data_IF_126004993027
#
_entry.id   IF_126004993027
#
_cell.length_a   1.000
_cell.length_b   1.000
_cell.length_c   1.000
_cell.angle_alpha   90.00
_cell.angle_beta   90.00
_cell.angle_gamma   90.00
#
_symmetry.space_group_name_H-M   'P 1'
#
loop_
_entity.id
_entity.type
_entity.pdbx_description
1 polymer ?
#
# COMPACT_ATOMS: atom_id res chain seq x y z
N UNK A 1 -15.84 -2.43 -23.86
CA UNK A 1 -13.98 -2.31 -23.45
C UNK A 1 -14.59 -1.53 -22.15
N UNK A 2 -13.97 -2.55 -21.34
CA UNK A 2 -13.59 -1.78 -19.68
C UNK A 2 -12.51 -0.69 -19.99
N UNK A 3 -13.10 -0.03 -19.13
CA UNK A 3 -11.80 1.01 -19.07
C UNK A 3 -11.11 0.79 -17.83
N UNK A 4 -9.57 0.91 -17.72
CA UNK A 4 -8.78 0.74 -16.96
C UNK A 4 -8.70 2.21 -16.01
N UNK A 5 -9.11 2.29 -14.82
CA UNK A 5 -8.73 3.62 -14.15
C UNK A 5 -7.20 2.93 -12.85
N UNK A 6 -5.87 3.16 -13.06
CA UNK A 6 -5.08 3.30 -12.25
C UNK A 6 -5.52 4.00 -11.11
N UNK A 7 -5.15 3.86 -9.73
CA UNK A 7 -4.88 4.94 -8.95
C UNK A 7 -3.84 4.75 -7.58
N UNK A 8 -3.07 5.46 -6.88
CA UNK A 8 -2.49 5.87 -6.34
C UNK A 8 -2.89 6.10 -4.92
N UNK A 9 -2.53 5.90 -3.58
CA UNK A 9 -2.76 6.03 -2.47
C UNK A 9 -1.57 6.98 -2.19
N UNK A 10 -1.86 8.17 -1.80
CA UNK A 10 -0.42 9.25 -0.97
C UNK A 10 -1.58 9.42 0.63
N UNK A 11 -0.16 10.11 1.27
CA UNK A 11 -1.01 10.73 2.48
C UNK A 11 -1.86 12.02 2.64
N UNK A 12 -1.92 12.74 1.40
CA UNK A 12 -2.49 13.90 0.48
C UNK A 12 -4.12 13.37 -0.06
N UNK A 13 -4.18 11.88 -0.08
CA UNK A 13 -5.62 11.88 -1.04
C UNK A 13 -4.91 10.60 -1.72
N UNK A 14 -6.29 10.26 -2.66
CA UNK A 14 -5.64 9.72 -3.91
C UNK A 14 -5.12 10.34 -5.30
N UNK A 15 -4.70 9.90 -6.14
CA UNK A 15 -4.64 10.53 -7.55
C UNK A 15 -4.63 9.32 -9.25
N UNK A 16 -5.49 9.69 -9.44
CA UNK A 16 -6.42 8.60 -10.63
C UNK A 16 -5.90 8.90 -11.78
N UNK A 17 -5.18 8.17 -12.86
CA UNK A 17 -4.85 7.98 -14.17
C UNK A 17 -5.41 7.09 -14.84
N UNK A 18 -6.06 7.29 -16.03
CA UNK A 18 -7.09 6.45 -16.67
C UNK A 18 -6.83 7.28 -18.54
N UNK A 19 -6.91 6.44 -19.61
CA UNK A 19 -7.48 6.59 -21.04
C UNK A 19 -8.53 7.42 -21.04
N UNK A 20 -8.36 8.58 -21.23
CA UNK A 20 -9.27 9.64 -21.18
C UNK A 20 -10.53 9.25 -21.81
N UNK A 21 -11.40 8.82 -20.84
CA UNK A 21 -12.66 8.62 -21.31
C UNK A 21 -13.80 9.68 -20.46
N UNK A 22 -15.14 10.23 -21.28
CA UNK A 22 -16.16 10.97 -21.08
C UNK A 22 -16.82 10.33 -20.34
N UNK A 23 -16.74 8.80 -20.05
CA UNK A 23 -17.88 8.62 -18.57
C UNK A 23 -17.51 8.80 -17.40
N UNK A 24 -16.10 8.39 -17.17
CA UNK A 24 -15.10 8.04 -16.11
C UNK A 24 -15.13 9.85 -15.51
N UNK A 25 -14.92 10.79 -16.46
CA UNK A 25 -14.72 11.90 -16.64
C UNK A 25 -15.82 12.27 -15.38
N UNK A 26 -17.24 12.77 -16.17
CA UNK A 26 -18.73 13.03 -15.60
C UNK A 26 -19.46 12.51 -14.73
N UNK A 27 -18.09 11.15 -13.95
CA UNK A 27 -18.66 9.98 -12.92
C UNK A 27 -17.61 10.90 -11.72
N UNK A 28 -16.45 10.95 -12.24
CA UNK A 28 -15.51 11.74 -10.94
C UNK A 28 -16.26 13.48 -10.68
N UNK A 29 -16.99 13.80 -11.61
CA UNK A 29 -17.42 15.70 -11.58
C UNK A 29 -18.89 15.37 -10.90
N UNK A 30 -19.81 14.06 -10.92
CA UNK A 30 -20.37 13.79 -10.12
C UNK A 30 -20.92 13.27 -9.13
N UNK A 31 -19.56 12.78 -8.68
CA UNK A 31 -19.08 12.24 -7.06
C UNK A 31 -19.13 12.99 -6.36
N UNK A 32 -17.48 13.46 -6.80
CA UNK A 32 -16.57 14.25 -6.08
C UNK A 32 -16.74 15.60 -6.36
N UNK A 33 -17.24 16.50 -4.98
CA UNK A 33 -17.23 18.20 -5.24
C UNK A 33 -15.95 19.07 -6.06
N UNK A 34 -16.29 20.08 -6.17
CA UNK A 34 -15.23 20.96 -7.16
C UNK A 34 -14.23 21.51 -6.07
N UNK A 35 -14.41 21.41 -4.56
CA UNK A 35 -12.70 21.67 -4.10
C UNK A 35 -12.49 20.29 -3.29
N UNK A 36 -12.91 18.91 -3.36
CA UNK A 36 -12.49 17.62 -3.00
C UNK A 36 -11.95 17.46 -4.42
N UNK A 37 -11.55 17.59 -5.62
CA UNK A 37 -11.34 17.30 -7.04
C UNK A 37 -10.07 18.14 -7.25
N UNK A 38 -8.92 17.99 -7.55
CA UNK A 38 -8.42 18.86 -8.87
C UNK A 38 -7.43 18.08 -9.89
N UNK A 39 -7.83 18.59 -11.02
CA UNK A 39 -7.07 17.91 -12.07
C UNK A 39 -5.55 18.61 -12.24
N UNK A 40 -4.12 18.19 -11.92
CA UNK A 40 -2.72 17.91 -12.66
C UNK A 40 -2.48 18.22 -13.96
N UNK A 41 -2.26 18.94 -14.54
CA UNK A 41 -2.01 19.60 -15.90
C UNK A 41 -0.77 18.94 -16.62
N UNK A 42 0.25 18.85 -15.44
CA UNK A 42 1.65 18.75 -15.79
C UNK A 42 1.46 17.28 -15.55
N UNK A 43 1.08 16.33 -14.79
CA UNK A 43 1.57 15.00 -14.29
C UNK A 43 -0.06 14.17 -15.07
N UNK A 44 -1.06 15.15 -15.34
CA UNK A 44 -2.22 14.25 -16.16
C UNK A 44 -2.87 13.38 -15.29
N UNK A 45 -2.97 13.76 -14.01
CA UNK A 45 -3.98 12.97 -12.80
C UNK A 45 -4.54 13.85 -11.82
N UNK A 46 -5.77 13.22 -11.90
CA UNK A 46 -6.81 13.80 -11.26
C UNK A 46 -6.47 13.52 -9.85
N UNK A 47 -6.59 14.20 -8.81
CA UNK A 47 -6.45 14.18 -7.29
C UNK A 47 -7.77 14.26 -6.43
N UNK A 48 -7.90 13.37 -5.56
CA UNK A 48 -9.29 13.50 -5.17
C UNK A 48 -8.86 12.99 -3.69
N UNK A 49 -9.53 13.91 -2.54
CA UNK A 49 -9.64 13.33 -1.30
C UNK A 49 -10.10 12.63 -0.46
N UNK A 50 -9.53 12.06 0.35
CA UNK A 50 -9.35 10.37 1.37
C UNK A 50 -11.15 9.93 1.50
N UNK A 51 -11.95 11.26 1.95
CA UNK A 51 -13.48 11.30 2.22
C UNK A 51 -14.37 10.49 1.08
N UNK A 52 -13.88 11.46 -0.09
CA UNK A 52 -14.58 10.83 -1.25
C UNK A 52 -14.37 9.73 -2.01
N UNK A 53 -13.13 9.33 -1.73
CA UNK A 53 -12.72 8.39 -2.57
C UNK A 53 -13.49 6.85 -2.60
N UNK A 54 -14.09 6.48 -1.24
CA UNK A 54 -15.13 5.10 -0.75
C UNK A 54 -16.43 5.53 -2.03
N UNK A 55 -16.97 6.23 -1.70
CA UNK A 55 -18.07 7.21 -3.01
C UNK A 55 -18.03 6.77 -4.39
N UNK A 56 -16.52 7.37 -4.69
CA UNK A 56 -16.35 7.37 -6.41
C UNK A 56 -15.68 6.10 -6.33
N UNK A 57 -14.84 5.11 -5.86
CA UNK A 57 -14.86 3.68 -6.06
C UNK A 57 -16.20 3.02 -6.10
N UNK A 58 -16.91 3.11 -5.22
CA UNK A 58 -18.32 2.28 -5.98
C UNK A 58 -18.85 2.82 -6.91
N UNK A 59 -19.15 4.21 -7.66
CA UNK A 59 -19.51 4.42 -8.82
C UNK A 59 -18.67 4.09 -10.18
N UNK A 60 -17.41 4.21 -9.83
CA UNK A 60 -16.44 3.58 -10.77
C UNK A 60 -16.90 1.94 -11.21
N UNK A 61 -16.93 1.40 -10.09
CA UNK A 61 -17.25 -0.16 -10.17
C UNK A 61 -18.67 -0.25 -10.75
N UNK A 62 -19.51 0.77 -10.46
CA UNK A 62 -20.81 0.26 -11.12
C UNK A 62 -20.96 0.77 -12.15
N UNK A 63 -20.09 1.45 -12.86
CA UNK A 63 -19.61 2.16 -14.46
C UNK A 63 -19.31 0.71 -15.22
N UNK A 64 -18.62 -0.09 -14.58
CA UNK A 64 -17.51 -1.36 -15.03
C UNK A 64 -16.20 -0.84 -15.12
N UNK A 65 -15.86 -0.04 -14.31
CA UNK A 65 -14.14 0.15 -14.86
C UNK A 65 -13.67 -0.51 -13.92
N UNK A 66 -12.43 -1.01 -14.25
CA UNK A 66 -11.66 -2.09 -13.72
C UNK A 66 -10.26 -0.62 -12.69
N UNK A 67 -10.40 -0.80 -11.83
CA UNK A 67 -9.55 -0.38 -10.25
C UNK A 67 -8.16 -1.12 -9.98
N UNK A 68 -7.10 -0.55 -11.33
CA UNK A 68 -5.81 -0.77 -10.35
C UNK A 68 -4.65 0.00 -9.57
N UNK A 69 -4.95 -0.68 -8.53
CA UNK A 69 -3.91 0.09 -7.23
C UNK A 69 -2.66 0.37 -7.61
N UNK A 70 -2.27 1.33 -8.52
CA UNK A 70 -0.34 1.54 -9.02
C UNK A 70 0.24 1.38 -7.88
N UNK A 71 0.11 1.81 -6.18
CA UNK A 71 0.73 1.16 -5.49
C UNK A 71 0.83 -0.55 -5.04
N UNK A 72 -0.15 -1.00 -5.79
CA UNK A 72 -0.33 -2.98 -5.24
C UNK A 72 0.39 -3.66 -6.08
N UNK A 73 1.31 -2.81 -6.62
CA UNK A 73 2.90 -3.05 -7.25
C UNK A 73 3.81 -3.76 -6.21
N UNK A 74 3.42 -3.09 -4.95
CA UNK A 74 4.06 -3.56 -3.67
C UNK A 74 3.61 -4.40 -2.74
N UNK A 75 2.23 -5.16 -3.30
CA UNK A 75 1.82 -6.11 -2.36
C UNK A 75 0.82 -7.26 -3.04
N UNK A 76 1.48 -7.93 -3.87
CA UNK A 76 1.59 -9.04 -4.17
C UNK A 76 0.61 -9.65 -3.53
N UNK A 77 -0.80 -10.41 -3.64
CA UNK A 77 -1.52 -10.96 -2.83
C UNK A 77 -0.52 -12.41 -2.47
N UNK A 78 -0.01 -12.16 -1.10
CA UNK A 78 0.74 -13.00 0.12
C UNK A 78 -0.91 -13.96 0.48
N UNK A 79 -1.20 -14.69 -0.39
CA UNK A 79 -1.88 -16.19 0.48
C UNK A 79 -1.73 -16.45 1.93
N UNK A 80 -2.24 -16.21 2.65
CA UNK A 80 -1.76 -16.72 4.33
C UNK A 80 -0.39 -17.79 4.19
N UNK A 81 0.51 -16.62 4.44
CA UNK A 81 1.90 -16.69 4.86
C UNK A 81 2.10 -16.01 6.30
N UNK A 82 2.54 -16.34 7.17
CA UNK A 82 2.57 -16.07 8.87
C UNK A 82 3.98 -15.99 8.76
N UNK A 83 4.77 -16.56 7.40
CA UNK A 83 6.17 -16.72 7.71
C UNK A 83 7.11 -15.65 6.64
N UNK A 84 6.61 -14.61 5.88
CA UNK A 84 6.91 -13.43 5.45
C UNK A 84 6.84 -12.52 6.17
N UNK A 85 6.63 -12.19 7.21
CA UNK A 85 5.93 -10.78 7.81
C UNK A 85 7.11 -9.55 8.06
N UNK A 86 8.07 -10.13 8.68
CA UNK A 86 9.29 -9.81 8.89
C UNK A 86 10.25 -9.46 8.34
N UNK A 87 10.30 -10.02 6.81
CA UNK A 87 11.22 -9.44 5.61
C UNK A 87 10.43 -8.35 5.02
N UNK A 88 9.12 -8.52 4.86
CA UNK A 88 8.14 -7.29 4.12
C UNK A 88 8.62 -6.32 5.14
N UNK A 89 8.38 -5.98 6.31
CA UNK A 89 8.64 -5.12 7.06
C UNK A 89 10.09 -4.55 7.18
N UNK A 90 11.10 -5.09 6.92
CA UNK A 90 12.71 -4.68 6.98
C UNK A 90 12.33 -4.42 5.76
N UNK A 91 12.68 -4.54 4.28
CA UNK A 91 12.59 -4.28 3.05
C UNK A 91 11.33 -2.83 3.03
N UNK A 92 10.60 -2.59 3.81
CA UNK A 92 9.58 -1.49 3.65
C UNK A 92 10.59 -0.42 4.34
N UNK A 93 11.29 -0.64 5.42
CA UNK A 93 12.32 0.32 6.16
C UNK A 93 13.24 0.88 5.48
N UNK A 94 13.86 -0.53 5.03
CA UNK A 94 15.28 -0.05 4.42
C UNK A 94 16.32 -0.60 5.22
N UNK A 95 17.65 -0.79 4.76
CA UNK A 95 18.79 -1.48 5.11
C UNK A 95 19.39 -0.49 6.32
N UNK A 96 19.14 0.85 6.02
CA UNK A 96 19.56 1.84 7.27
C UNK A 96 18.78 1.90 8.73
N UNK A 97 17.87 1.78 8.59
CA UNK A 97 16.63 1.40 9.71
C UNK A 97 16.06 -0.36 10.08
N UNK A 98 16.52 -1.19 9.58
CA UNK A 98 16.58 -2.35 9.77
C UNK A 98 16.93 -2.57 11.51
N UNK A 99 18.37 -2.58 11.77
CA UNK A 99 18.98 -2.46 12.86
C UNK A 99 18.32 -1.90 14.07
N UNK A 100 17.50 -0.41 13.84
CA UNK A 100 17.04 0.25 15.15
C UNK A 100 15.58 -1.27 15.29
N UNK A 101 14.99 -1.08 14.13
CA UNK A 101 13.80 -1.72 14.16
C UNK A 101 13.85 -3.37 14.73
N UNK A 102 14.98 -4.17 14.25
CA UNK A 102 15.01 -5.79 15.20
C UNK A 102 15.14 -5.26 16.32
N UNK A 103 15.98 -4.13 17.05
CA UNK A 103 16.35 -4.05 18.21
C UNK A 103 14.88 -3.89 19.33
N UNK A 104 14.48 -3.17 18.72
CA UNK A 104 12.75 -2.39 19.03
C UNK A 104 11.81 -3.53 19.31
N UNK A 105 11.52 -4.57 18.16
CA UNK A 105 10.77 -5.40 18.10
C UNK A 105 11.38 -6.87 18.84
N UNK A 106 12.72 -7.15 19.06
CA UNK A 106 13.03 -7.70 19.98
C UNK A 106 12.89 -7.79 21.05
N UNK A 107 12.64 -6.55 21.81
CA UNK A 107 12.21 -5.73 23.38
C UNK A 107 11.02 -6.47 23.14
N UNK A 108 10.05 -6.38 22.25
CA UNK A 108 8.37 -6.21 22.78
C UNK A 108 8.22 -7.85 22.45
N UNK A 109 8.75 -8.56 21.70
CA UNK A 109 8.92 -9.83 21.28
C UNK A 109 9.16 -11.14 22.00
N UNK A 110 10.45 -10.50 22.40
CA UNK A 110 11.19 -11.50 23.78
C UNK A 110 9.97 -12.01 24.35
N UNK A 111 10.38 -13.67 24.75
CA UNK A 111 9.77 -14.85 25.24
C UNK A 111 9.22 -13.96 26.71
N UNK A 112 10.74 -13.32 26.99
CA UNK A 112 10.81 -13.12 28.91
C UNK A 112 9.35 -11.58 29.44
N UNK A 113 8.92 -11.17 27.99
CA UNK A 113 7.81 -10.12 27.95
C UNK A 113 6.51 -11.19 27.89
N UNK A 114 5.80 -11.82 29.17
CA UNK A 114 4.91 -12.59 29.12
C UNK A 114 3.38 -11.64 28.90
N UNK A 115 3.88 -10.61 28.18
CA UNK A 115 2.03 -10.06 27.89
C UNK A 115 2.01 -9.83 25.97
N UNK A 116 3.52 -10.03 25.52
CA UNK A 116 3.41 -9.93 24.22
C UNK A 116 4.63 -10.61 23.27
N UNK A 117 4.67 -11.85 24.26
CA UNK A 117 6.62 -12.40 24.33
C UNK A 117 5.49 -13.81 23.33
N UNK A 118 6.73 -13.85 22.05
CA UNK A 118 6.24 -14.94 21.38
C UNK A 118 7.06 -15.62 20.64
N UNK A 119 7.96 -17.03 21.44
CA UNK A 119 9.19 -17.15 20.92
C UNK A 119 8.74 -17.28 19.15
N UNK A 120 8.33 -17.74 18.47
CA UNK A 120 7.68 -17.95 16.94
C UNK A 120 8.02 -16.41 16.71
N UNK A 121 7.57 -15.50 16.65
CA UNK A 121 7.57 -14.51 16.50
C UNK A 121 8.93 -13.48 16.70
N UNK A 122 9.58 -14.17 17.70
CA UNK A 122 10.66 -13.32 17.33
C UNK A 122 11.96 -14.65 16.74
N UNK A 123 11.81 -15.75 16.47
CA UNK A 123 12.34 -16.71 15.52
C UNK A 123 12.39 -15.61 14.34
N UNK A 124 10.61 -16.11 13.74
CA UNK A 124 10.77 -15.41 12.86
C UNK A 124 11.20 -14.17 12.20
N UNK A 125 11.55 -12.73 13.29
CA UNK A 125 12.12 -11.89 13.60
C UNK A 125 13.73 -12.07 12.98
N UNK A 126 14.43 -13.12 13.70
CA UNK A 126 15.91 -13.43 13.61
C UNK A 126 15.77 -13.83 12.69
N UNK A 127 15.26 -14.77 12.01
CA UNK A 127 15.29 -15.39 10.70
C UNK A 127 15.22 -14.58 9.33
N UNK A 128 14.53 -13.70 9.31
CA UNK A 128 13.79 -12.56 8.61
C UNK A 128 15.99 -11.81 8.07
N UNK A 129 15.99 -11.33 9.32
CA UNK A 129 17.19 -10.60 9.61
C UNK A 129 18.35 -11.48 8.91
N UNK A 130 18.85 -13.05 9.29
CA UNK A 130 19.65 -13.44 8.74
C UNK A 130 19.34 -13.52 7.13
N UNK A 131 18.54 -13.64 6.63
CA UNK A 131 17.94 -13.32 5.17
C UNK A 131 18.65 -12.23 4.50
N UNK A 132 18.09 -11.04 4.97
CA UNK A 132 18.93 -9.62 4.70
C UNK A 132 19.93 -9.79 4.62
N UNK A 133 20.94 -9.99 6.02
CA UNK A 133 22.15 -10.17 5.89
C UNK A 133 23.11 -10.96 5.09
N UNK A 134 22.37 -12.17 4.58
CA UNK A 134 22.99 -13.36 3.97
C UNK A 134 23.25 -13.16 2.37
N UNK A 135 22.06 -12.11 2.09
CA UNK A 135 21.80 -11.78 0.26
C UNK A 135 23.43 -10.94 0.04
N UNK A 136 24.33 -10.66 0.55
CA UNK A 136 25.31 -9.70 0.27
C UNK A 136 26.13 -10.05 -0.03
N UNK A 137 26.47 -11.77 -0.26
CA UNK A 137 27.64 -12.54 -1.15
C UNK A 137 26.68 -13.95 -1.80
N UNK A 138 26.87 -13.46 -3.17
CA UNK A 138 26.68 -14.19 -4.20
C UNK A 138 26.66 -12.74 -5.75
#
# INVERSE_FOLDING_TARGET
MAVVVLYEHRAGGYRLRFRYDPAVVATIKAVVPGYARAWNRESRYWKVEHDWWAVLRASLLTLGCELVDVNAGCYTESTTDTDGWAERLFRAVGPQRTPAVHRALTKILHPDNGRTGSAELQRQLNDARSLIEGGRHS
#
